data_IF_970850167966
#
_entry.id   IF_970850167966
#
_cell.length_a   1.000
_cell.length_b   1.000
_cell.length_c   1.000
_cell.angle_alpha   90.00
_cell.angle_beta   90.00
_cell.angle_gamma   90.00
#
_symmetry.space_group_name_H-M   'P 1'
#
loop_
_entity.id
_entity.type
_entity.pdbx_description
1 polymer ?
#
# COMPACT_ATOMS: atom_id res chain seq x y z
N UNK A 1 23.68 8.49 -10.16
CA UNK A 1 22.38 7.14 -10.16
C UNK A 1 21.85 7.50 -8.73
N UNK A 2 20.58 7.54 -8.48
CA UNK A 2 20.08 7.29 -7.59
C UNK A 2 19.00 6.45 -7.81
N UNK A 3 18.93 5.61 -7.27
CA UNK A 3 18.23 4.41 -7.25
C UNK A 3 17.56 4.52 -5.70
N UNK A 4 16.27 5.34 -5.61
CA UNK A 4 15.80 5.26 -4.61
C UNK A 4 15.34 3.54 -4.20
N UNK A 5 16.06 3.11 -3.49
CA UNK A 5 14.87 1.59 -3.03
C UNK A 5 13.57 2.17 -2.46
N UNK A 6 12.98 2.22 -3.27
CA UNK A 6 11.42 1.84 -2.45
C UNK A 6 11.03 0.76 -1.31
N UNK A 7 10.99 1.23 -0.37
CA UNK A 7 10.75 0.33 1.21
C UNK A 7 9.65 -0.25 -0.10
N UNK A 8 9.75 -1.76 0.81
CA UNK A 8 8.55 -3.05 -0.22
C UNK A 8 7.40 -3.21 0.68
N UNK A 9 6.20 -2.90 0.00
CA UNK A 9 5.10 -2.96 0.74
C UNK A 9 4.59 -4.20 2.05
N UNK A 10 4.28 -3.87 3.23
CA UNK A 10 4.22 -4.70 3.97
C UNK A 10 3.04 -6.05 3.81
N UNK A 11 3.44 -6.86 3.97
CA UNK A 11 2.50 -7.83 3.20
C UNK A 11 1.25 -8.77 4.53
N UNK A 12 0.17 -8.77 4.54
CA UNK A 12 -0.52 -9.83 5.74
C UNK A 12 -0.09 -10.30 6.16
N UNK A 13 0.81 -11.05 5.93
CA UNK A 13 1.70 -11.95 7.19
C UNK A 13 2.58 -11.32 7.87
N UNK A 14 3.11 -10.52 7.62
CA UNK A 14 4.00 -9.59 8.50
C UNK A 14 3.26 -8.69 9.27
N UNK A 15 2.19 -7.92 8.95
CA UNK A 15 0.78 -7.88 9.92
C UNK A 15 -0.10 -8.21 10.54
N UNK A 16 -0.03 -9.51 10.40
CA UNK A 16 -1.20 -10.47 11.35
C UNK A 16 0.05 -10.92 12.57
N UNK A 17 1.66 -10.77 12.32
CA UNK A 17 2.35 -11.55 13.33
C UNK A 17 2.72 -9.73 14.37
N UNK A 18 3.01 -9.05 13.97
CA UNK A 18 2.69 -7.76 14.00
C UNK A 18 1.65 -7.54 15.40
N UNK A 19 0.51 -7.46 14.84
CA UNK A 19 -1.20 -7.25 15.54
C UNK A 19 -0.84 -8.72 16.80
N UNK A 20 -0.40 -10.02 16.41
CA UNK A 20 -0.43 -10.88 17.38
C UNK A 20 0.65 -10.79 18.67
N UNK A 21 1.79 -9.80 18.15
CA UNK A 21 2.94 -9.62 19.07
C UNK A 21 2.53 -8.68 20.20
N UNK A 22 1.28 -7.62 19.63
CA UNK A 22 1.05 -6.64 20.44
C UNK A 22 -0.27 -6.33 20.48
N UNK A 23 -1.56 -7.14 20.49
CA UNK A 23 -2.57 -7.07 20.39
C UNK A 23 -3.44 -6.16 21.42
N UNK A 24 -3.00 -6.10 22.46
CA UNK A 24 -3.87 -4.39 23.42
C UNK A 24 -2.96 -3.39 22.95
N UNK A 25 -1.99 -3.24 22.52
CA UNK A 25 -1.79 -1.90 21.58
C UNK A 25 -2.60 -0.90 20.91
N UNK A 26 -2.99 0.36 21.19
CA UNK A 26 -3.64 1.18 19.76
C UNK A 26 -2.84 1.10 18.87
N UNK A 27 -3.35 1.02 17.77
CA UNK A 27 -3.16 1.56 16.54
C UNK A 27 -2.33 3.19 16.72
N UNK A 28 -1.54 3.59 15.51
CA UNK A 28 -1.23 4.93 15.50
C UNK A 28 -0.71 4.91 13.81
N UNK A 29 -0.94 5.77 12.50
CA UNK A 29 -1.17 5.79 11.69
C UNK A 29 -0.35 6.74 11.42
N UNK A 30 0.70 6.83 10.66
CA UNK A 30 1.67 7.78 10.43
C UNK A 30 2.31 7.83 8.79
N UNK A 31 1.47 9.22 8.01
CA UNK A 31 1.51 9.55 6.69
C UNK A 31 3.68 9.50 6.73
N UNK A 32 3.57 9.52 4.99
CA UNK A 32 4.93 9.87 4.59
C UNK A 32 5.38 11.47 4.79
N UNK A 33 4.99 12.11 5.10
CA UNK A 33 5.31 13.25 5.92
C UNK A 33 5.93 13.14 6.99
N UNK A 34 5.05 12.24 7.94
CA UNK A 34 5.54 11.77 9.52
C UNK A 34 4.30 12.30 10.60
N UNK A 35 3.36 12.84 9.78
CA UNK A 35 2.00 12.93 10.69
C UNK A 35 1.34 11.90 10.78
N UNK A 36 0.53 12.09 12.10
CA UNK A 36 -0.63 10.91 12.53
C UNK A 36 -1.77 11.26 11.74
N UNK A 37 -2.14 10.30 11.41
CA UNK A 37 -3.99 10.53 11.55
C UNK A 37 -4.47 10.55 13.16
N UNK A 38 -5.51 11.40 12.87
CA UNK A 38 -6.49 11.24 13.98
C UNK A 38 -6.72 10.04 14.53
N UNK A 39 -6.17 10.02 16.22
CA UNK A 39 -6.29 8.91 17.16
C UNK A 39 -7.26 7.98 17.00
N UNK A 40 -8.73 8.29 17.02
CA UNK A 40 -10.07 7.86 16.66
C UNK A 40 -10.44 7.15 15.58
N UNK A 41 -9.29 7.01 14.79
CA UNK A 41 -9.78 6.36 13.50
C UNK A 41 -10.21 5.01 13.72
N UNK A 42 -11.47 4.22 12.90
CA UNK A 42 -12.13 3.12 12.53
C UNK A 42 -11.34 2.84 11.42
N UNK A 43 -11.23 1.26 11.48
CA UNK A 43 -11.03 0.18 9.65
C UNK A 43 -12.35 0.18 9.72
N UNK A 44 -13.19 0.72 9.14
CA UNK A 44 -14.42 0.47 8.69
C UNK A 44 -14.83 -0.75 7.34
N UNK A 45 -13.60 -0.75 6.44
CA UNK A 45 -13.32 -2.09 5.80
C UNK A 45 -12.28 -2.83 5.46
N UNK A 46 -12.09 -4.21 5.12
CA UNK A 46 -10.96 -5.20 4.95
C UNK A 46 -11.40 -5.56 3.80
N UNK A 47 -10.71 -5.45 2.69
CA UNK A 47 -11.08 -6.14 1.06
C UNK A 47 -10.35 -6.61 0.49
N UNK A 48 -10.44 -7.37 -0.63
CA UNK A 48 -9.47 -7.58 -1.91
C UNK A 48 -9.65 -7.16 -2.94
N UNK A 49 -8.72 -6.27 -3.06
CA UNK A 49 -8.83 -5.38 -4.81
C UNK A 49 -8.31 -6.06 -5.34
N UNK A 50 -8.64 -6.45 -6.73
CA UNK A 50 -7.91 -6.54 -7.94
C UNK A 50 -7.92 -5.43 -9.29
N UNK A 51 -6.53 -5.01 -9.51
CA UNK A 51 -6.37 -4.28 -11.04
C UNK A 51 -6.13 -5.38 -11.87
N UNK A 52 -6.77 -5.46 -13.24
CA UNK A 52 -6.32 -5.62 -14.31
C UNK A 52 -6.04 -5.00 -15.43
N UNK A 53 -5.34 -4.74 -15.95
CA UNK A 53 -4.34 -3.82 -16.51
C UNK A 53 -3.67 -4.04 -18.17
N UNK A 54 -3.50 -3.44 -18.81
CA UNK A 54 -2.43 -3.68 -20.11
C UNK A 54 -1.30 -2.06 -19.79
N UNK A 55 -0.19 -2.14 -20.01
CA UNK A 55 0.73 -1.24 -19.88
C UNK A 55 1.45 -0.91 -21.34
N UNK A 56 1.83 0.37 -21.64
CA UNK A 56 1.88 0.97 -22.77
C UNK A 56 2.63 0.19 -23.58
N UNK A 57 3.02 -1.02 -23.63
CA UNK A 57 3.98 -2.14 -24.56
C UNK A 57 3.11 -3.42 -24.60
N UNK A 58 1.54 -2.97 -24.77
CA UNK A 58 0.66 -4.45 -24.77
C UNK A 58 0.46 -5.73 -23.88
N UNK A 59 1.53 -5.40 -22.73
CA UNK A 59 1.48 -6.32 -21.69
C UNK A 59 0.15 -6.47 -20.37
N UNK A 60 -0.23 -7.49 -19.93
CA UNK A 60 -1.57 -7.60 -19.45
C UNK A 60 -0.63 -7.75 -17.81
N UNK A 61 -1.58 -7.52 -16.99
CA UNK A 61 -0.55 -7.39 -15.84
C UNK A 61 -1.97 -7.59 -14.76
N UNK A 62 -1.81 -8.12 -13.35
CA UNK A 62 -2.70 -8.26 -12.37
C UNK A 62 -2.29 -7.85 -11.20
N UNK A 63 -2.57 -6.81 -10.58
CA UNK A 63 -2.07 -6.34 -9.09
C UNK A 63 -3.21 -6.80 -7.87
N UNK A 64 -3.33 -7.44 -7.07
CA UNK A 64 -4.25 -7.82 -6.00
C UNK A 64 -3.16 -7.44 -4.57
N UNK A 65 -4.22 -6.70 -4.15
CA UNK A 65 -3.59 -6.13 -2.63
C UNK A 65 -5.08 -6.60 -1.65
N UNK A 66 -4.61 -6.16 -0.44
CA UNK A 66 -5.50 -6.08 0.58
C UNK A 66 -5.61 -4.75 1.23
N UNK A 67 -6.82 -4.73 1.14
CA UNK A 67 -7.29 -2.87 1.54
C UNK A 67 -7.40 -3.09 3.07
N UNK A 68 -7.12 -1.87 3.33
CA UNK A 68 -8.17 -1.44 4.74
C UNK A 68 -8.42 0.02 4.45
N UNK A 69 -9.73 0.17 4.65
CA UNK A 69 -10.40 1.42 4.50
C UNK A 69 -10.52 2.04 5.84
N UNK A 70 -10.13 3.02 6.04
CA UNK A 70 -10.28 4.19 7.46
C UNK A 70 -11.04 4.90 7.50
N UNK A 71 -11.70 5.58 8.46
CA UNK A 71 -12.49 6.58 8.09
C UNK A 71 -12.91 7.38 9.70
N UNK A 72 -12.70 8.32 9.76
CA UNK A 72 -12.75 8.91 11.32
C UNK A 72 -14.12 9.95 11.62
N UNK A 73 -14.30 9.49 12.50
CA UNK A 73 -15.89 9.85 13.53
C UNK A 73 -15.64 10.79 14.14
N UNK A 74 -17.19 11.31 14.71
CA UNK A 74 -17.01 11.78 16.08
C UNK A 74 -16.66 11.42 17.38
N UNK A 75 -16.84 10.22 17.49
CA UNK A 75 -15.77 9.42 18.54
C UNK A 75 -14.69 9.68 19.15
N UNK A 76 -14.57 10.73 19.70
CA UNK A 76 -12.73 11.05 20.01
C UNK A 76 -12.21 10.15 21.00
N UNK A 77 -12.69 9.54 21.56
CA UNK A 77 -12.29 8.60 23.22
C UNK A 77 -12.19 7.28 22.00
N UNK A 78 -12.72 6.94 20.68
CA UNK A 78 -12.08 5.21 20.13
C UNK A 78 -10.38 5.20 20.24
N UNK A 79 -10.62 4.20 20.32
CA UNK A 79 -9.16 3.34 20.05
C UNK A 79 -9.31 2.58 19.16
N UNK A 80 -8.93 2.57 17.90
CA UNK A 80 -8.88 0.73 17.35
C UNK A 80 -7.39 0.07 18.55
N UNK A 81 -7.70 -1.59 18.42
CA UNK A 81 -6.01 -2.01 18.97
C UNK A 81 -5.76 -3.07 18.08
N UNK A 82 -4.98 -3.79 18.21
CA UNK A 82 -4.04 -4.57 17.16
C UNK A 82 -4.80 -6.07 17.36
N UNK A 83 -6.08 -6.67 18.43
CA UNK A 83 -6.99 -7.47 18.78
C UNK A 83 -8.15 -6.51 17.91
N UNK A 84 -8.20 -5.97 17.50
CA UNK A 84 -9.62 -5.46 17.14
C UNK A 84 -9.71 -5.38 15.50
N UNK A 85 -8.16 -5.07 14.92
CA UNK A 85 -7.57 -5.30 13.27
C UNK A 85 -7.61 -6.84 12.71
N UNK A 86 -7.55 -7.50 13.83
CA UNK A 86 -7.19 -8.77 13.80
C UNK A 86 -8.66 -9.81 13.52
N UNK A 87 -9.60 -9.22 14.53
CA UNK A 87 -10.52 -9.79 14.45
C UNK A 87 -11.31 -9.29 12.76
N UNK A 88 -11.27 -8.03 12.73
CA UNK A 88 -11.71 -7.37 10.91
C UNK A 88 -10.74 -8.32 9.86
N UNK A 89 -9.32 -9.08 10.07
CA UNK A 89 -8.99 -9.08 8.80
C UNK A 89 -9.56 -11.14 9.21
N UNK A 90 -9.94 -11.52 10.37
CA UNK A 90 -10.30 -12.71 10.43
C UNK A 90 -11.83 -12.76 9.80
N UNK A 91 -12.57 -12.39 9.88
CA UNK A 91 -13.70 -11.76 9.09
C UNK A 91 -13.60 -11.53 7.55
N UNK A 92 -12.66 -10.86 7.42
CA UNK A 92 -12.35 -11.25 6.09
C UNK A 92 -11.56 -11.93 5.21
N UNK A 93 -11.23 -13.00 6.34
CA UNK A 93 -10.64 -14.06 5.59
C UNK A 93 -10.81 -15.16 4.30
N UNK A 94 -12.40 -15.15 4.23
CA UNK A 94 -12.65 -15.80 3.02
C UNK A 94 -12.98 -14.90 1.77
N UNK A 95 -12.73 -13.92 1.85
CA UNK A 95 -12.50 -13.09 0.36
C UNK A 95 -10.86 -12.61 0.05
N UNK A 96 -10.16 -12.66 1.56
CA UNK A 96 -8.67 -12.07 0.97
C UNK A 96 -7.86 -13.68 0.31
N UNK A 97 -8.99 -14.69 0.53
CA UNK A 97 -8.20 -16.02 -0.14
C UNK A 97 -6.49 -16.48 0.64
N UNK A 98 -6.03 -17.55 0.21
CA UNK A 98 -4.88 -18.10 0.81
C UNK A 98 -3.75 -17.53 0.45
N UNK A 99 -3.54 -16.17 -0.55
CA UNK A 99 -2.62 -15.52 -1.04
C UNK A 99 -1.63 -14.26 0.02
N UNK A 100 -0.39 -14.57 0.42
CA UNK A 100 -0.17 -12.91 1.34
C UNK A 100 -0.27 -12.01 0.25
N UNK A 101 -0.73 -10.91 0.52
CA UNK A 101 -1.18 -10.16 -0.09
C UNK A 101 -0.51 -8.75 0.62
N UNK A 102 0.14 -7.96 -0.37
CA UNK A 102 0.26 -6.23 0.06
C UNK A 102 -0.77 -5.50 0.61
N UNK A 103 -0.28 -4.68 1.78
CA UNK A 103 -1.42 -4.54 2.68
C UNK A 103 -1.62 -2.78 2.15
N UNK A 104 -2.52 -2.53 1.56
CA UNK A 104 -3.01 -0.67 1.22
C UNK A 104 -4.14 0.07 2.67
N UNK A 105 -3.68 0.92 2.55
CA UNK A 105 -4.66 1.92 3.37
C UNK A 105 -5.34 2.83 2.30
N UNK A 106 -6.85 3.24 2.47
CA UNK A 106 -7.42 3.98 2.21
C UNK A 106 -7.86 4.97 3.01
N UNK A 107 -7.76 6.35 2.85
CA UNK A 107 -8.09 7.17 3.73
C UNK A 107 -8.41 8.48 3.02
N UNK A 108 -9.37 8.92 3.69
CA UNK A 108 -10.37 10.97 3.26
C UNK A 108 -9.62 11.56 3.75
N UNK A 109 -9.14 12.72 3.35
CA UNK A 109 -8.25 13.67 3.60
C UNK A 109 -9.22 14.90 3.32
N UNK A 110 -8.52 15.67 1.92
CA UNK A 110 -9.22 16.23 0.90
C UNK A 110 -10.19 15.41 0.16
N UNK A 111 -9.44 14.05 -0.59
CA UNK A 111 -9.75 13.05 -1.19
C UNK A 111 -9.50 11.80 -0.65
N UNK A 112 -9.93 11.14 -0.94
CA UNK A 112 -9.43 9.69 -1.05
C UNK A 112 -8.25 9.04 -1.33
N UNK A 113 -7.66 8.85 -0.51
CA UNK A 113 -6.34 8.60 -1.19
C UNK A 113 -5.65 6.89 -0.76
N UNK A 114 -5.27 6.67 -1.32
CA UNK A 114 -4.43 5.16 -0.95
C UNK A 114 -2.76 5.03 -1.06
N UNK A 115 -2.61 4.31 0.21
CA UNK A 115 -0.92 4.01 0.70
C UNK A 115 -0.63 2.79 0.73
N UNK A 116 0.87 2.90 0.52
CA UNK A 116 1.23 1.59 1.22
C UNK A 116 1.41 1.31 2.45
N UNK A 117 1.11 0.33 2.92
CA UNK A 117 2.12 -0.38 4.22
C UNK A 117 3.32 -0.80 4.72
N UNK A 118 4.31 0.44 4.79
CA UNK A 118 5.85 0.11 4.50
C UNK A 118 6.26 -0.64 5.87
N UNK A 119 5.67 -0.24 6.78
CA UNK A 119 6.46 -0.60 8.17
C UNK A 119 5.04 -0.98 9.59
N UNK A 120 5.42 -1.63 10.58
CA UNK A 120 4.63 -2.09 11.60
C UNK A 120 5.30 -2.27 12.96
N UNK A 121 5.74 -1.70 14.02
CA UNK A 121 6.17 -1.89 15.11
C UNK A 121 6.20 -1.07 16.14
N UNK A 122 5.94 -1.71 17.81
CA UNK A 122 5.48 -0.87 18.41
C UNK A 122 6.80 -0.03 18.87
N UNK A 123 6.17 1.22 19.20
CA UNK A 123 6.57 2.60 19.71
C UNK A 123 5.61 3.47 20.85
N UNK A 124 6.44 3.68 21.96
CA UNK A 124 5.91 4.96 22.70
C UNK A 124 4.40 4.56 23.32
N UNK A 125 4.30 2.89 23.51
CA UNK A 125 2.89 2.34 23.64
C UNK A 125 1.83 1.77 22.71
N UNK A 126 1.95 2.07 21.66
CA UNK A 126 1.07 2.18 20.36
C UNK A 126 1.74 1.01 19.42
N UNK A 127 1.48 0.75 18.53
CA UNK A 127 1.66 -0.44 17.48
C UNK A 127 1.48 0.83 16.37
N UNK A 128 2.54 1.36 16.16
CA UNK A 128 2.72 2.62 14.72
C UNK A 128 2.97 1.58 13.33
N UNK A 129 1.57 2.29 12.36
CA UNK A 129 1.89 1.76 11.18
C UNK A 129 2.68 2.62 10.22
N UNK A 130 3.74 2.95 9.28
CA UNK A 130 4.00 3.86 9.06
C UNK A 130 3.93 3.28 7.33
N UNK A 131 3.50 4.47 6.40
CA UNK A 131 2.38 4.16 5.32
C UNK A 131 3.99 5.36 4.42
N UNK A 132 4.02 4.85 2.94
CA UNK A 132 4.51 5.64 1.61
C UNK A 132 3.66 5.76 0.51
N UNK A 133 3.84 6.70 -0.16
CA UNK A 133 3.02 7.00 -1.52
C UNK A 133 2.90 6.10 -2.11
N UNK A 134 1.96 5.82 -3.35
CA UNK A 134 1.89 5.12 -4.20
C UNK A 134 2.76 6.42 -5.71
N UNK A 135 3.59 5.47 -6.34
CA UNK A 135 4.40 5.87 -7.62
C UNK A 135 3.60 5.52 -9.10
N UNK A 136 3.23 6.72 -10.01
CA UNK A 136 3.42 5.93 -11.24
C UNK A 136 4.16 5.96 -11.39
N UNK A 137 4.69 4.49 -12.63
CA UNK A 137 5.49 4.47 -13.55
C UNK A 137 5.39 3.85 -14.52
N UNK A 138 6.17 3.75 -15.33
CA UNK A 138 6.38 3.20 -17.02
C UNK A 138 6.73 1.47 -16.86
N UNK A 139 6.14 0.81 -16.73
CA UNK A 139 6.29 -0.92 -16.41
C UNK A 139 6.81 -1.17 -17.78
N UNK A 140 7.05 -0.79 -19.15
CA UNK A 140 7.21 -1.29 -20.30
C UNK A 140 8.24 -0.34 -20.41
N UNK A 141 9.18 0.11 -19.53
CA UNK A 141 10.59 0.96 -19.83
C UNK A 141 11.72 0.39 -20.77
N UNK A 142 11.59 -0.89 -20.95
CA UNK A 142 12.76 -1.52 -21.04
C UNK A 142 12.12 -1.50 -22.96
N UNK A 143 11.13 -1.49 -23.41
CA UNK A 143 10.56 -1.13 -24.52
C UNK A 143 10.39 0.19 -25.12
N UNK A 144 10.31 1.48 -24.31
CA UNK A 144 10.02 2.69 -24.46
C UNK A 144 11.58 4.05 -24.26
N UNK A 145 12.50 3.08 -23.28
CA UNK A 145 13.78 3.47 -23.25
C UNK A 145 14.54 3.21 -23.84
N UNK A 146 15.27 3.05 -24.97
CA UNK A 146 16.52 2.24 -25.34
C UNK A 146 17.80 2.55 -24.05
N UNK A 147 18.11 1.53 -23.74
CA UNK A 147 19.30 1.79 -22.72
C UNK A 147 20.11 2.05 -23.56
N UNK A 148 20.74 3.17 -22.63
CA UNK A 148 22.29 3.90 -22.84
C UNK A 148 23.14 3.28 -23.41
N UNK A 149 23.33 1.56 -23.41
CA UNK A 149 23.87 0.70 -24.19
C UNK A 149 23.95 0.64 -25.45
N UNK A 150 23.04 1.00 -25.99
CA UNK A 150 21.96 1.04 -27.99
C UNK A 150 22.76 2.03 -28.41
N UNK A 151 23.34 3.63 -27.77
CA UNK A 151 23.71 4.90 -28.43
C UNK A 151 24.84 4.65 -29.39
N UNK A 152 24.81 3.81 -29.77
CA UNK A 152 25.96 3.55 -31.01
C UNK A 152 25.54 3.19 -32.21
N UNK A 153 24.02 3.04 -32.24
CA UNK A 153 23.33 2.05 -33.65
C UNK A 153 22.04 3.14 -34.29
N UNK A 154 22.48 4.07 -34.84
CA UNK A 154 21.71 5.04 -35.64
C UNK A 154 20.45 5.30 -34.87
N UNK A 155 19.92 6.36 -35.01
CA UNK A 155 18.37 7.41 -34.94
C UNK A 155 17.48 6.73 -35.47
N UNK A 156 16.87 5.47 -34.71
CA UNK A 156 15.23 5.18 -35.47
C UNK A 156 14.32 6.18 -34.69
N UNK A 157 14.02 7.23 -35.51
CA UNK A 157 12.53 8.05 -34.50
C UNK A 157 11.66 7.19 -34.44
N UNK A 158 11.40 7.85 -33.03
CA UNK A 158 10.07 6.89 -32.81
C UNK A 158 8.96 6.87 -33.63
N UNK A 159 8.27 6.07 -33.99
CA UNK A 159 7.56 5.86 -35.25
C UNK A 159 6.06 6.80 -34.54
N UNK A 160 5.24 7.04 -35.28
CA UNK A 160 4.13 7.98 -34.42
C UNK A 160 2.95 6.69 -33.97
N UNK A 161 2.94 6.75 -32.87
CA UNK A 161 2.14 5.94 -31.84
C UNK A 161 2.88 5.25 -30.33
N UNK A 162 4.13 6.08 -30.35
CA UNK A 162 4.80 5.94 -28.68
C UNK A 162 3.79 7.39 -27.68
N UNK A 163 3.04 7.29 -27.37
CA UNK A 163 2.52 8.27 -26.48
C UNK A 163 3.04 8.18 -25.14
#
# INVERSE_FOLDING_TARGET
>A
MNTSQETPTLLLSGLRVALEAAPDLPLTVIWPDGEAIEAHFHVTEVGRVQRDFVDCGGTRRTLVTCLLQTWVGDDTDHRITGAKLLRALAHAAPILGGEDLPVELEYEACNVVQLRLVAIAPEDGALVIRLAGKHTDCLAKDLCIPSARQAGAETAACGPGCC
#
